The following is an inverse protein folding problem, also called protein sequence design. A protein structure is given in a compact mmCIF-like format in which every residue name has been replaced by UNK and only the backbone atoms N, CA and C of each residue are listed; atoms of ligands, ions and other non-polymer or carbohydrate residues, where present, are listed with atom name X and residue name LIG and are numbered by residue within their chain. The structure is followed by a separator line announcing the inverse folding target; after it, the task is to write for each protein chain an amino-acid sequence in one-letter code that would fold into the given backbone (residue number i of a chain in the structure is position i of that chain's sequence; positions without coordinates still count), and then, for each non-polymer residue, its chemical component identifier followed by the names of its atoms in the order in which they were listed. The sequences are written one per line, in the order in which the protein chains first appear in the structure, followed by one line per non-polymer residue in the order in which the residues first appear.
data_IF_675525120946
#
_entry.id   IF_675525120946
#
_cell.length_a   1.000
_cell.length_b   1.000
_cell.length_c   1.000
_cell.angle_alpha   90.00
_cell.angle_beta   90.00
_cell.angle_gamma   90.00
#
_symmetry.space_group_name_H-M   'P 1'
#
loop_
_entity.id
_entity.type
_entity.pdbx_description
1 polymer ?
#
# COMPACT_ATOMS: atom_id res chain seq x y z
N UNK A 1 2.77 -39.40 -4.72
CA UNK A 1 4.18 -38.74 -4.78
C UNK A 1 3.38 -37.48 -5.34
N UNK A 2 2.63 -36.05 -4.72
CA UNK A 2 1.80 -35.31 -5.45
C UNK A 2 2.80 -33.98 -6.12
N UNK A 3 3.05 -33.58 -6.84
CA UNK A 3 4.44 -32.78 -7.57
C UNK A 3 3.24 -31.51 -7.57
N UNK A 4 4.21 -30.91 -7.25
CA UNK A 4 3.66 -29.15 -6.12
C UNK A 4 3.94 -28.34 -8.03
N UNK A 5 2.65 -27.93 -8.35
CA UNK A 5 3.07 -26.52 -9.19
C UNK A 5 3.75 -25.33 -8.69
N UNK A 6 4.12 -24.73 -9.75
CA UNK A 6 4.45 -23.66 -9.47
C UNK A 6 3.59 -22.32 -9.32
N UNK A 7 3.61 -21.90 -8.29
CA UNK A 7 2.27 -20.56 -8.52
C UNK A 7 3.28 -19.16 -9.02
N UNK A 8 2.96 -19.35 -10.45
CA UNK A 8 3.06 -18.19 -11.28
C UNK A 8 2.76 -17.11 -10.80
N UNK A 9 3.66 -16.04 -9.98
CA UNK A 9 2.62 -14.70 -9.73
C UNK A 9 3.21 -14.44 -10.99
N UNK A 10 1.50 -14.14 -11.54
CA UNK A 10 1.41 -13.06 -12.94
C UNK A 10 2.43 -11.46 -12.28
N UNK A 11 3.25 -11.29 -13.31
CA UNK A 11 3.57 -9.57 -12.99
C UNK A 11 2.33 -8.87 -13.98
N UNK A 12 1.60 -8.77 -12.45
CA UNK A 12 0.14 -7.96 -12.93
C UNK A 12 0.54 -6.89 -14.03
N UNK A 13 -0.66 -6.94 -15.04
CA UNK A 13 -0.30 -6.01 -15.78
C UNK A 13 -0.63 -4.14 -15.21
N UNK A 14 0.25 -3.55 -14.98
CA UNK A 14 -0.22 -2.46 -13.94
C UNK A 14 -1.36 -1.39 -14.99
N UNK A 15 -2.44 -1.73 -14.40
CA UNK A 15 -3.52 -0.64 -14.63
C UNK A 15 -3.61 0.54 -14.10
N UNK A 16 -3.32 1.36 -14.61
CA UNK A 16 -3.09 2.98 -14.41
C UNK A 16 -4.52 3.28 -13.71
N UNK A 17 -4.68 4.15 -12.48
CA UNK A 17 -5.69 4.40 -11.57
C UNK A 17 -6.02 3.15 -10.60
N UNK A 18 -5.68 1.87 -10.67
CA UNK A 18 -6.15 1.12 -10.41
C UNK A 18 -5.37 0.28 -9.05
N UNK A 19 -5.40 0.80 -7.54
CA UNK A 19 -4.53 0.39 -6.30
C UNK A 19 -4.89 -1.07 -6.30
N UNK A 20 -4.27 -1.69 -5.55
CA UNK A 20 -4.13 -3.18 -4.89
C UNK A 20 -4.03 -3.16 -3.73
N UNK A 21 -4.86 -3.78 -3.14
CA UNK A 21 -5.23 -3.35 -1.13
C UNK A 21 -5.50 -5.14 -0.59
N UNK A 22 -4.26 -5.72 0.23
CA UNK A 22 -4.80 -7.12 1.25
C UNK A 22 -4.63 -6.24 2.49
N UNK A 23 -6.06 -6.58 3.04
CA UNK A 23 -6.48 -6.37 4.67
C UNK A 23 -6.43 -7.21 5.26
N UNK A 24 -5.58 -7.43 6.08
CA UNK A 24 -6.01 -8.73 7.24
C UNK A 24 -6.21 -8.26 8.36
N UNK A 25 -7.43 -8.41 9.03
CA UNK A 25 -8.30 -8.32 10.46
C UNK A 25 -7.63 -9.77 11.49
N UNK A 26 -6.59 -9.86 12.72
CA UNK A 26 -6.23 -10.18 13.35
C UNK A 26 -7.30 -9.71 14.86
N UNK A 27 -7.08 -10.88 15.69
CA UNK A 27 -7.25 -10.36 17.14
C UNK A 27 -6.78 -9.05 18.02
N UNK A 28 -5.75 -8.64 17.80
CA UNK A 28 -4.99 -7.14 18.23
C UNK A 28 -4.68 -6.28 16.93
N UNK A 29 -4.68 -6.55 15.74
CA UNK A 29 -3.81 -6.18 14.78
C UNK A 29 -4.73 -5.76 13.61
N UNK A 30 -4.83 -4.61 12.35
CA UNK A 30 -5.33 -4.73 11.42
C UNK A 30 -3.69 -4.29 10.59
N UNK A 31 -3.72 -5.16 9.08
CA UNK A 31 -2.52 -4.99 8.38
C UNK A 31 -3.25 -4.32 7.27
N UNK A 32 -2.63 -3.57 6.84
CA UNK A 32 -2.83 -3.17 5.23
C UNK A 32 -1.66 -3.55 4.31
N UNK A 33 -1.68 -4.10 3.19
CA UNK A 33 -0.62 -4.10 2.17
C UNK A 33 -1.38 -3.41 1.26
N UNK A 34 0.11 -2.55 0.16
CA UNK A 34 -0.69 -2.15 -0.69
C UNK A 34 0.09 -1.91 -1.97
N UNK A 35 -0.02 -2.15 -3.52
CA UNK A 35 0.88 -2.31 -4.12
C UNK A 35 0.19 -1.40 -5.32
N UNK A 36 1.03 -0.45 -5.87
CA UNK A 36 0.40 0.49 -7.10
C UNK A 36 1.36 0.80 -7.81
N UNK A 37 1.28 1.02 -9.14
CA UNK A 37 2.22 1.93 -10.13
C UNK A 37 2.24 3.48 -9.73
N UNK A 38 3.42 3.80 -9.71
CA UNK A 38 3.96 5.09 -9.24
C UNK A 38 3.25 5.86 -10.06
N UNK A 39 2.64 5.89 -11.06
CA UNK A 39 1.57 6.87 -11.89
C UNK A 39 0.59 7.60 -11.19
N UNK A 40 -0.17 6.39 -10.30
CA UNK A 40 -1.26 7.13 -9.50
C UNK A 40 -1.53 7.50 -8.74
N UNK A 41 0.19 8.22 -8.28
CA UNK A 41 0.79 8.78 -7.31
C UNK A 41 1.44 10.24 -7.78
N UNK A 42 2.17 9.98 -8.66
CA UNK A 42 2.93 11.04 -9.19
C UNK A 42 2.44 11.45 -9.99
N UNK A 43 2.15 10.61 -11.31
CA UNK A 43 1.87 10.75 -12.69
C UNK A 43 2.98 10.68 -13.69
N UNK A 44 3.87 9.96 -13.17
CA UNK A 44 4.93 9.15 -13.80
C UNK A 44 5.62 7.86 -13.42
N UNK A 45 6.00 6.88 -14.09
CA UNK A 45 6.71 5.52 -13.53
C UNK A 45 8.47 5.59 -13.95
N UNK A 46 8.87 6.81 -13.62
CA UNK A 46 10.47 6.50 -13.47
C UNK A 46 10.99 7.47 -12.34
N UNK A 47 11.90 7.13 -12.27
CA UNK A 47 12.77 8.56 -11.18
C UNK A 47 12.99 9.89 -11.21
N UNK A 48 12.10 10.40 -10.00
CA UNK A 48 12.62 12.00 -10.51
C UNK A 48 13.47 12.28 -10.76
N UNK A 49 13.31 13.09 -11.58
CA UNK A 49 14.40 13.94 -12.22
C UNK A 49 14.51 15.76 -11.91
N UNK A 50 13.69 16.01 -12.03
CA UNK A 50 13.59 17.69 -11.64
C UNK A 50 13.75 17.72 -10.09
N UNK A 51 14.01 19.06 -9.40
CA UNK A 51 13.63 19.54 -7.89
C UNK A 51 12.27 19.14 -7.68
N UNK A 52 11.22 19.81 -8.64
CA UNK A 52 10.21 19.52 -8.11
C UNK A 52 9.67 18.11 -8.29
N UNK A 53 9.80 16.94 -9.38
CA UNK A 53 9.35 15.91 -9.36
C UNK A 53 10.01 14.80 -7.90
N UNK A 54 11.27 15.36 -7.21
CA UNK A 54 11.46 15.06 -6.43
C UNK A 54 10.99 15.46 -4.81
N UNK A 55 10.52 16.77 -4.69
CA UNK A 55 9.56 17.09 -3.97
C UNK A 55 8.47 16.21 -3.72
N UNK A 56 7.56 15.93 -4.58
CA UNK A 56 6.47 15.33 -5.01
C UNK A 56 6.37 13.89 -4.41
N UNK A 57 7.80 13.32 -4.81
CA UNK A 57 8.16 12.13 -4.50
C UNK A 57 8.52 12.07 -2.48
N UNK A 58 8.62 12.89 -2.28
CA UNK A 58 9.10 13.56 -0.72
C UNK A 58 7.69 13.46 0.05
N UNK A 59 7.26 13.94 -0.75
CA UNK A 59 5.36 14.85 -0.06
C UNK A 59 4.45 13.58 0.03
N UNK A 60 4.73 12.61 -1.15
CA UNK A 60 3.81 10.97 -1.36
C UNK A 60 4.71 10.22 0.02
N UNK A 61 5.94 9.80 0.19
CA UNK A 61 6.31 9.10 1.07
C UNK A 61 5.86 9.96 2.48
N UNK A 62 6.28 11.24 3.01
CA UNK A 62 5.83 11.63 4.07
C UNK A 62 4.18 11.48 4.40
N UNK A 63 3.43 11.67 3.40
CA UNK A 63 2.01 11.27 3.65
C UNK A 63 1.51 9.90 3.23
N UNK A 64 2.04 8.67 3.06
CA UNK A 64 2.26 7.64 2.99
C UNK A 64 2.68 6.84 3.94
N UNK A 65 3.60 7.68 5.32
CA UNK A 65 3.97 7.48 6.74
C UNK A 65 2.70 7.79 7.59
N UNK A 66 1.81 9.03 7.38
CA UNK A 66 1.11 9.51 7.97
C UNK A 66 -0.23 8.36 7.80
N UNK A 67 -0.25 7.08 7.81
CA UNK A 67 -1.27 6.05 7.13
C UNK A 67 -2.77 6.55 7.74
N UNK A 68 -2.46 6.95 8.93
CA UNK A 68 -3.86 7.25 10.21
C UNK A 68 -4.53 8.37 9.53
N UNK A 69 -4.07 8.82 8.60
CA UNK A 69 -4.97 9.71 7.69
C UNK A 69 -5.53 9.02 6.56
N UNK A 70 -5.09 8.04 5.83
CA UNK A 70 -5.53 7.70 4.57
C UNK A 70 -6.42 6.47 4.85
N UNK A 71 -6.12 5.79 5.68
CA UNK A 71 -6.55 4.45 6.21
C UNK A 71 -7.25 4.55 8.17
N UNK A 72 -8.47 4.84 8.08
CA UNK A 72 -9.13 5.32 9.37
C UNK A 72 -9.88 3.76 10.10
N UNK A 73 -9.40 2.58 10.63
CA UNK A 73 -9.83 1.40 11.11
C UNK A 73 -11.42 2.29 12.05
N UNK A 74 -12.25 1.21 12.12
CA UNK A 74 -13.77 1.28 12.83
C UNK A 74 -13.21 1.76 14.50
N UNK A 75 -13.73 3.21 14.65
CA UNK A 75 -13.00 3.50 16.45
C UNK A 75 -13.17 2.25 17.23
N UNK A 76 -14.68 1.36 17.16
CA UNK A 76 -14.88 0.51 18.23
C UNK A 76 -13.77 -0.16 18.40
N UNK A 77 -12.99 -0.61 17.35
CA UNK A 77 -11.60 -1.40 17.84
C UNK A 77 -10.39 -1.11 18.23
N UNK A 78 -10.37 0.52 18.76
CA UNK A 78 -9.10 1.34 19.31
C UNK A 78 -7.77 1.10 18.43
N UNK A 79 -7.80 0.89 17.10
CA UNK A 79 -6.48 1.29 16.84
C UNK A 79 -5.54 2.03 16.77
N UNK A 80 -4.87 2.36 16.72
CA UNK A 80 -3.31 3.21 16.75
C UNK A 80 -2.69 2.91 15.49
N UNK A 81 -2.14 3.71 14.93
CA UNK A 81 -1.01 3.19 13.39
C UNK A 81 0.25 2.53 14.34
N UNK A 82 0.94 1.92 14.07
CA UNK A 82 2.20 1.34 15.03
C UNK A 82 3.14 1.23 14.13
N UNK A 83 2.95 0.36 12.18
CA UNK A 83 3.99 0.63 11.97
C UNK A 83 3.93 1.30 10.32
N UNK A 84 4.56 1.52 9.76
CA UNK A 84 5.16 1.41 8.25
C UNK A 84 5.81 1.34 7.65
N UNK A 85 5.63 0.62 6.46
CA UNK A 85 6.83 0.02 5.81
C UNK A 85 6.81 0.60 4.47
N UNK A 86 7.86 1.56 3.44
CA UNK A 86 7.24 1.54 1.83
C UNK A 86 8.80 1.28 1.30
N UNK A 87 8.59 0.57 0.06
CA UNK A 87 9.14 0.07 -0.82
C UNK A 87 9.22 0.61 -1.97
N UNK A 88 10.20 0.64 -3.00
CA UNK A 88 10.61 1.18 -4.27
C UNK A 88 11.30 1.83 -4.46
N UNK A 89 11.74 0.73 -5.56
CA UNK A 89 12.96 1.04 -6.14
C UNK A 89 13.23 2.30 -6.94
N UNK A 90 12.24 2.58 -7.50
CA UNK A 90 12.56 3.50 -8.35
C UNK A 90 12.65 5.15 -7.38
N UNK A 91 12.25 4.89 -6.04
CA UNK A 91 12.62 5.98 -5.16
C UNK A 91 13.00 5.84 -3.95
N UNK A 92 13.92 4.65 -4.10
CA UNK A 92 15.30 4.31 -3.19
C UNK A 92 14.90 4.06 -1.77
N UNK A 93 13.79 3.41 -1.60
CA UNK A 93 12.68 2.98 -0.24
C UNK A 93 13.35 1.52 0.08
N UNK A 94 13.76 1.30 -0.55
CA UNK A 94 14.59 -0.41 0.02
C UNK A 94 14.59 -0.91 0.68
N UNK A 95 15.56 0.44 1.77
CA UNK A 95 16.03 0.04 3.06
C UNK A 95 15.08 0.43 4.31
N UNK A 96 14.33 0.80 3.82
CA UNK A 96 13.09 1.25 5.10
C UNK A 96 12.38 0.64 6.21
N UNK A 97 13.03 -0.87 5.96
CA UNK A 97 12.61 -1.50 7.28
C UNK A 97 13.38 -0.91 9.04
N UNK A 98 12.48 0.49 9.04
CA UNK A 98 12.74 1.24 10.76
C UNK A 98 13.83 2.37 10.49
N UNK A 99 13.55 3.61 11.11
CA UNK A 99 13.91 4.74 11.42
C UNK A 99 14.05 5.85 10.04
N UNK A 100 13.53 6.97 10.71
CA UNK A 100 13.22 7.89 9.45
C UNK A 100 14.94 8.35 9.64
N UNK A 101 15.80 8.91 8.20
CA UNK A 101 16.27 9.75 8.39
C UNK A 101 16.53 9.63 6.85
N UNK A 102 16.52 10.90 6.12
CA UNK A 102 16.32 11.21 4.51
C UNK A 102 17.79 11.04 3.97
N UNK A 103 18.12 10.22 3.50
CA UNK A 103 19.97 9.96 3.01
C UNK A 103 19.97 9.81 1.37
N UNK A 104 20.30 10.37 0.68
CA UNK A 104 20.68 10.01 -0.59
C UNK A 104 21.03 8.98 -0.99
N UNK A 105 20.72 9.15 -2.39
CA UNK A 105 20.85 7.98 -3.24
C UNK A 105 22.93 7.62 -3.31
N UNK A 106 22.70 6.00 -3.56
CA UNK A 106 23.90 5.95 -3.68
C UNK A 106 23.96 5.08 -5.10
N UNK A 107 24.72 5.35 -5.84
CA UNK A 107 24.90 4.66 -6.95
C UNK A 107 25.84 3.51 -6.78
N UNK A 108 25.43 1.85 -6.65
CA UNK A 108 26.12 1.07 -6.83
C UNK A 108 25.40 -0.06 -8.21
N UNK A 109 26.27 0.57 -9.30
CA UNK A 109 26.28 -0.89 -9.99
C UNK A 109 26.59 -2.23 -9.58
N UNK A 110 24.95 -2.82 -9.99
CA UNK A 110 25.21 -4.19 -10.05
C UNK A 110 24.92 -4.47 -11.11
N UNK A 111 25.31 -5.84 -11.87
CA UNK A 111 24.79 -6.31 -13.49
C UNK A 111 23.47 -6.78 -13.59
N UNK A 112 23.14 -6.56 -14.72
CA UNK A 112 21.96 -7.15 -15.33
C UNK A 112 21.28 -8.05 -15.02
N UNK A 113 20.10 -8.08 -14.77
CA UNK A 113 18.73 -9.68 -15.35
C UNK A 113 17.97 -8.56 -15.58
N UNK A 114 17.05 -8.95 -16.98
CA UNK A 114 15.82 -8.36 -17.79
C UNK A 114 15.06 -8.93 -16.47
N UNK A 115 14.86 -7.99 -15.66
CA UNK A 115 13.31 -7.66 -14.55
C UNK A 115 12.93 -6.37 -15.13
N UNK A 116 11.88 -6.51 -15.47
CA UNK A 116 10.86 -4.76 -15.53
C UNK A 116 10.96 -4.11 -15.00
N UNK A 117 12.05 -3.46 -14.65
CA UNK A 117 11.81 -2.48 -13.17
C UNK A 117 10.73 -2.00 -12.95
N UNK A 118 9.76 -2.64 -12.08
CA UNK A 118 8.58 -2.02 -12.29
C UNK A 118 8.66 -0.81 -11.12
N UNK A 119 8.12 0.15 -11.69
CA UNK A 119 8.05 1.58 -11.15
C UNK A 119 6.98 1.49 -10.05
N UNK A 120 6.53 0.70 -9.25
CA UNK A 120 5.55 0.62 -8.49
C UNK A 120 6.16 0.99 -6.89
N UNK A 121 5.19 1.51 -5.71
CA UNK A 121 5.14 1.72 -4.44
C UNK A 121 4.20 0.41 -3.81
N UNK A 122 5.42 0.03 -2.81
CA UNK A 122 4.44 -1.29 -1.80
C UNK A 122 4.56 -0.21 -0.54
N UNK A 123 4.01 -1.12 -0.07
CA UNK A 123 3.66 -0.47 1.32
C UNK A 123 2.89 -1.22 2.26
N UNK A 124 3.17 -1.47 3.35
CA UNK A 124 2.47 -1.97 5.09
C UNK A 124 2.34 -1.28 5.97
N UNK A 125 0.91 -1.26 6.16
CA UNK A 125 0.65 -0.46 7.62
C UNK A 125 0.28 -1.27 8.44
N UNK A 126 0.63 -1.00 9.42
CA UNK A 126 0.35 -1.63 10.79
C UNK A 126 -0.80 -1.13 11.76
N UNK A 127 -1.74 -1.25 12.05
CA UNK A 127 -2.28 -1.18 13.50
C UNK A 127 -2.66 -1.75 14.37
N UNK A 128 -1.95 -1.38 15.66
CA UNK A 128 -2.43 -2.15 16.40
C UNK A 128 -3.68 -2.15 17.47
N UNK A 129 -4.22 -2.83 17.98
CA UNK A 129 -5.89 -2.47 18.15
C UNK A 129 -6.06 -2.86 19.25
N UNK A 130 -6.85 -2.50 20.52
CA UNK A 130 -7.21 -3.07 21.60
C UNK A 130 -8.40 -4.07 21.20
N UNK A 131 -9.83 -4.02 20.20
CA UNK A 131 -10.38 -4.72 20.21
C UNK A 131 -10.73 -4.76 18.60
N UNK A 132 -9.43 -5.76 17.82
CA UNK A 132 -10.05 -5.36 16.10
C UNK A 132 -11.20 -6.72 15.99
N UNK A 133 -11.48 -7.28 16.31
CA UNK A 133 -12.85 -8.31 16.72
C UNK A 133 -13.95 -7.75 16.15
N UNK A 134 -14.02 -6.10 16.88
CA UNK A 134 -15.08 -5.25 16.91
C UNK A 134 -15.43 -4.28 15.67
N UNK A 135 -13.99 -4.18 14.83
CA UNK A 135 -14.10 -3.43 13.54
C UNK A 135 -14.95 -3.66 12.55
N UNK A 136 -15.66 -3.05 11.95
CA UNK A 136 -16.74 -3.56 10.93
C UNK A 136 -16.57 -2.75 9.35
N UNK A 137 -15.54 -1.93 9.92
CA UNK A 137 -15.25 -1.28 8.49
C UNK A 137 -13.97 -0.74 8.87
N UNK A 138 -13.57 -0.04 7.61
CA UNK A 138 -11.97 0.57 7.17
C UNK A 138 -12.47 1.62 6.38
N UNK A 139 -12.18 3.28 7.11
CA UNK A 139 -12.58 4.29 6.08
C UNK A 139 -11.20 4.28 4.95
N UNK A 140 -11.17 4.37 4.06
CA UNK A 140 -10.42 4.71 2.58
C UNK A 140 -10.05 6.32 2.07
N UNK A 141 -9.85 7.28 3.02
CA UNK A 141 -9.70 8.26 2.62
C UNK A 141 -8.47 8.58 1.71
N UNK A 142 -7.99 7.62 1.82
CA UNK A 142 -6.76 7.52 0.15
C UNK A 142 -7.37 8.07 -1.19
N UNK A 143 -8.37 7.49 -1.36
CA UNK A 143 -9.11 7.63 -2.58
C UNK A 143 -9.81 9.01 -2.85
N UNK A 144 -10.19 9.95 -2.01
CA UNK A 144 -10.28 11.23 -1.86
C UNK A 144 -9.24 12.19 -2.16
N UNK A 145 -8.00 12.05 -1.20
CA UNK A 145 -6.24 12.45 -1.14
C UNK A 145 -5.96 12.24 -2.50
N UNK A 146 -6.16 11.45 -3.38
CA UNK A 146 -4.94 11.03 -4.53
C UNK A 146 -6.00 10.53 -5.74
N UNK A 147 -5.84 11.71 -6.41
CA UNK A 147 -7.55 11.88 -7.19
C UNK A 147 -7.25 10.95 -8.65
N UNK A 148 -5.48 10.65 -9.11
CA UNK A 148 -5.17 9.49 -10.19
C UNK A 148 -6.06 8.11 -9.69
N UNK A 149 -6.31 7.32 -8.79
CA UNK A 149 -6.78 6.29 -8.42
C UNK A 149 -8.40 6.53 -8.21
N UNK A 150 -8.63 6.12 -9.03
CA UNK A 150 -9.91 5.72 -9.58
C UNK A 150 -10.78 4.27 -9.48
N UNK A 151 -10.21 3.28 -8.54
CA UNK A 151 -10.77 2.41 -7.69
C UNK A 151 -9.57 1.59 -7.39
N UNK A 152 -10.07 0.87 -6.25
CA UNK A 152 -9.05 0.19 -5.04
C UNK A 152 -9.72 -1.39 -5.33
N UNK A 153 -9.20 -2.55 -5.57
CA UNK A 153 -9.11 -3.98 -5.76
C UNK A 153 -8.91 -4.21 -4.53
N UNK A 154 -9.92 -4.88 -3.36
CA UNK A 154 -9.39 -4.86 -2.08
C UNK A 154 -9.32 -6.61 -1.82
N UNK A 155 -8.91 -7.37 -1.43
CA UNK A 155 -9.06 -8.79 -0.71
C UNK A 155 -9.13 -8.58 1.00
N UNK A 156 -10.37 -8.93 1.69
CA UNK A 156 -10.55 -8.42 2.85
C UNK A 156 -10.29 -10.18 3.58
N UNK A 157 -9.16 -10.23 4.56
CA UNK A 157 -9.29 -11.64 5.25
C UNK A 157 -9.70 -11.21 6.84
N UNK A 158 -10.53 -11.86 7.88
CA UNK A 158 -11.00 -11.81 8.50
C UNK A 158 -11.10 -13.18 9.38
N UNK A 159 -11.57 -13.14 10.33
CA UNK A 159 -12.11 -14.11 11.44
C UNK A 159 -13.42 -15.67 10.44
N UNK A 160 -13.89 -14.72 9.85
CA UNK A 160 -15.36 -14.80 9.38
C UNK A 160 -14.92 -15.50 7.88
N UNK A 161 -13.50 -15.36 7.56
CA UNK A 161 -13.28 -15.91 6.12
C UNK A 161 -12.77 -14.65 4.94
N UNK A 162 -12.32 -14.84 3.96
CA UNK A 162 -11.79 -13.83 2.57
C UNK A 162 -12.94 -13.27 1.85
N UNK A 163 -12.62 -12.45 1.39
CA UNK A 163 -13.74 -11.59 0.73
C UNK A 163 -13.28 -10.53 -0.41
N UNK A 164 -13.38 -10.58 -1.44
CA UNK A 164 -13.00 -9.34 -2.66
C UNK A 164 -14.19 -8.26 -2.33
N UNK A 165 -13.61 -7.15 -2.45
CA UNK A 165 -14.49 -5.96 -2.64
C UNK A 165 -13.57 -4.53 -3.58
N UNK A 166 -14.52 -3.95 -4.25
CA UNK A 166 -14.08 -2.93 -5.13
C UNK A 166 -14.36 -1.56 -4.86
N UNK A 167 -13.28 -0.52 -4.53
CA UNK A 167 -13.72 1.10 -3.93
C UNK A 167 -13.62 2.07 -4.84
N UNK A 168 -14.30 2.99 -4.30
CA UNK A 168 -14.11 3.52 -5.26
C UNK A 168 -14.55 5.02 -4.96
N UNK A 169 -13.73 6.47 -5.67
CA UNK A 169 -14.49 7.73 -5.09
C UNK A 169 -15.84 8.21 -4.10
N UNK A 170 -16.60 7.23 -4.91
CA UNK A 170 -18.01 7.69 -4.32
C UNK A 170 -18.67 6.51 -3.46
N UNK A 171 -17.54 5.25 -2.85
CA UNK A 171 -17.61 4.28 -2.20
C UNK A 171 -16.21 4.00 -1.81
N UNK A 172 -15.84 4.72 -0.47
CA UNK A 172 -14.45 4.72 -0.12
C UNK A 172 -14.39 3.84 1.35
N UNK A 173 -15.95 3.35 1.70
CA UNK A 173 -15.86 2.70 2.82
C UNK A 173 -15.78 0.86 2.49
N UNK A 174 -14.75 0.44 2.76
CA UNK A 174 -15.10 -0.91 2.85
C UNK A 174 -15.33 -1.55 4.46
N UNK A 175 -16.70 -2.35 4.33
CA UNK A 175 -17.48 -2.66 5.63
C UNK A 175 -17.38 -4.37 5.42
N UNK A 176 -17.30 -4.98 6.48
CA UNK A 176 -17.65 -6.83 7.22
C UNK A 176 -18.35 -6.50 8.10
N UNK A 177 -18.68 -7.79 8.48
CA UNK A 177 -19.43 -8.24 9.47
C UNK A 177 -20.80 -7.98 8.98
N UNK A 178 -21.77 -8.38 10.01
CA UNK A 178 -23.44 -8.34 9.95
C UNK A 178 -23.85 -7.18 10.65
#
# INVERSE_FOLDING_TARGET
MAASLPAQADQAAHTHGRLALDVAVDAGSITIAMEAPLDNFLGFERAPRTAAERRQAADLVARLRRADTLFVPDPAAGCRLSGVTLASQVLGLDDDAASGQAGAAKDTHAKHEEHAEHADIDARFTFACTQADQARYLEVPLLAAFKRIRSIDVQLATAQGQFKRRLTPSASRLSWGK
#
